data_IF_938681079559
#
_entry.id   IF_938681079559
#
_cell.length_a   1.000
_cell.length_b   1.000
_cell.length_c   1.000
_cell.angle_alpha   90.00
_cell.angle_beta   90.00
_cell.angle_gamma   90.00
#
_symmetry.space_group_name_H-M   'P 1'
#
loop_
_entity.id
_entity.type
_entity.pdbx_description
1 polymer ?
#
# COMPACT_ATOMS: atom_id res chain seq x y z
N UNK A 1 18.94 -17.58 10.93
CA UNK A 1 18.02 -18.67 11.49
C UNK A 1 16.83 -18.00 11.76
N UNK A 2 16.15 -19.26 11.11
CA UNK A 2 14.41 -18.58 11.69
C UNK A 2 13.39 -18.32 13.14
N UNK A 3 14.61 -18.82 14.00
CA UNK A 3 14.45 -18.13 15.20
C UNK A 3 15.25 -16.82 15.48
N UNK A 4 16.10 -16.32 14.62
CA UNK A 4 16.25 -14.64 14.93
C UNK A 4 15.18 -14.03 14.60
N UNK A 5 14.98 -14.23 13.23
CA UNK A 5 13.87 -13.28 12.04
C UNK A 5 12.67 -13.14 13.16
N UNK A 6 12.35 -14.27 14.19
CA UNK A 6 10.75 -14.40 15.38
C UNK A 6 11.20 -12.89 16.16
N UNK A 7 12.52 -13.36 16.92
CA UNK A 7 13.13 -12.23 17.83
C UNK A 7 12.71 -10.92 17.71
N UNK A 8 13.37 -10.39 16.36
CA UNK A 8 13.17 -8.98 15.72
C UNK A 8 11.91 -8.53 16.22
N UNK A 9 10.77 -9.63 16.14
CA UNK A 9 9.37 -8.59 16.07
C UNK A 9 8.98 -8.65 17.37
N UNK A 10 9.33 -10.04 18.21
CA UNK A 10 8.89 -9.94 19.34
C UNK A 10 9.58 -9.52 20.78
N UNK A 11 10.56 -9.27 20.80
CA UNK A 11 11.19 -8.32 21.77
C UNK A 11 11.60 -6.88 21.86
N UNK A 12 10.48 -6.39 22.73
CA UNK A 12 10.35 -4.75 23.32
C UNK A 12 11.42 -4.85 24.52
N UNK A 13 12.77 -4.82 23.70
CA UNK A 13 14.08 -4.91 24.56
C UNK A 13 13.60 -3.20 25.34
N UNK A 14 13.25 -2.99 26.35
CA UNK A 14 13.45 -1.87 27.55
C UNK A 14 14.76 -1.61 28.08
N UNK A 15 16.10 -1.49 27.10
CA UNK A 15 16.84 -1.89 26.96
C UNK A 15 17.30 -0.05 26.76
N UNK A 16 17.40 0.87 28.04
CA UNK A 16 18.22 2.24 27.85
C UNK A 16 17.23 3.18 27.76
N UNK A 17 17.50 4.15 28.85
CA UNK A 17 17.15 5.24 29.00
C UNK A 17 16.85 6.21 27.93
N UNK A 18 15.63 7.11 27.38
CA UNK A 18 15.95 7.93 25.92
C UNK A 18 16.42 9.04 26.47
N UNK A 19 17.46 9.38 25.50
CA UNK A 19 18.47 10.88 25.79
C UNK A 19 17.13 11.64 25.78
N UNK A 20 17.34 13.14 26.18
CA UNK A 20 15.91 14.07 26.59
C UNK A 20 15.73 14.33 25.67
N UNK A 21 16.80 14.97 24.25
CA UNK A 21 16.20 15.90 22.82
C UNK A 21 15.56 14.53 21.96
N UNK A 22 15.82 12.98 22.43
CA UNK A 22 15.59 12.37 21.47
C UNK A 22 13.53 11.77 21.20
N UNK A 23 13.28 12.64 22.58
CA UNK A 23 11.53 12.35 22.55
C UNK A 23 10.61 12.88 21.94
N UNK A 24 11.02 14.42 21.32
CA UNK A 24 10.10 14.80 20.66
C UNK A 24 10.70 15.06 19.18
N UNK A 25 11.53 13.83 19.05
CA UNK A 25 12.22 13.73 17.61
C UNK A 25 11.70 12.26 17.47
N UNK A 26 10.98 11.37 17.96
CA UNK A 26 10.93 10.02 17.94
C UNK A 26 9.54 9.75 17.46
N UNK A 27 8.91 9.04 18.05
CA UNK A 27 7.24 8.44 17.66
C UNK A 27 6.40 9.88 16.91
N UNK A 28 6.19 10.68 17.36
CA UNK A 28 5.95 11.97 17.00
C UNK A 28 6.65 12.02 15.62
N UNK A 29 7.35 12.00 15.18
CA UNK A 29 8.24 12.14 14.11
C UNK A 29 8.15 10.89 12.99
N UNK A 30 7.60 9.74 13.63
CA UNK A 30 7.41 8.66 12.90
C UNK A 30 5.30 8.56 12.28
N UNK A 31 4.92 9.21 13.38
CA UNK A 31 3.72 9.62 12.59
C UNK A 31 3.59 10.93 11.77
N UNK A 32 4.00 12.12 11.64
CA UNK A 32 4.55 12.96 10.89
C UNK A 32 4.46 12.13 9.53
N UNK A 33 5.92 11.57 9.68
CA UNK A 33 5.78 10.68 7.62
C UNK A 33 4.99 9.68 7.72
N UNK A 34 3.80 8.67 8.41
CA UNK A 34 3.37 7.82 8.14
C UNK A 34 2.11 8.63 7.60
N UNK A 35 1.48 10.22 8.45
CA UNK A 35 0.78 10.97 7.70
C UNK A 35 0.64 11.98 6.65
N UNK A 36 1.91 11.54 6.29
CA UNK A 36 2.41 12.79 5.31
C UNK A 36 2.29 14.37 5.61
N UNK A 37 2.60 14.35 6.60
CA UNK A 37 2.10 16.14 7.06
C UNK A 37 3.47 16.63 6.75
N UNK A 38 3.24 18.21 6.58
CA UNK A 38 4.17 19.35 6.69
C UNK A 38 4.98 18.82 7.83
N UNK A 39 6.44 18.49 7.68
CA UNK A 39 7.37 18.61 8.82
C UNK A 39 7.55 20.52 9.46
N UNK A 40 7.00 20.64 10.81
CA UNK A 40 7.72 21.76 11.36
C UNK A 40 8.97 22.73 11.24
N UNK A 41 9.96 22.02 10.78
CA UNK A 41 11.10 22.27 10.68
C UNK A 41 11.66 22.14 9.52
N UNK A 42 10.95 22.57 8.48
CA UNK A 42 10.51 22.10 6.69
C UNK A 42 12.09 22.43 6.22
N UNK A 43 13.35 21.90 5.59
CA UNK A 43 13.88 21.70 4.48
C UNK A 43 13.55 22.41 3.56
N UNK A 44 14.27 23.50 2.64
CA UNK A 44 13.88 23.97 1.50
C UNK A 44 15.17 23.03 0.28
N UNK A 45 14.24 22.74 -0.55
CA UNK A 45 14.82 21.42 -1.71
C UNK A 45 14.90 22.21 -2.68
N UNK A 46 16.08 22.25 -3.72
CA UNK A 46 16.52 22.20 -5.00
C UNK A 46 15.00 22.00 -5.69
N UNK A 47 14.59 22.51 -6.83
CA UNK A 47 13.49 22.14 -7.47
C UNK A 47 14.53 21.81 -8.85
N UNK A 48 15.17 22.14 -9.31
CA UNK A 48 16.04 22.29 -10.32
C UNK A 48 17.52 21.66 -10.31
N UNK A 49 18.24 20.98 -10.98
CA UNK A 49 19.42 21.10 -10.82
C UNK A 49 20.65 22.01 -11.27
N UNK A 50 21.84 22.50 -10.57
CA UNK A 50 22.16 23.94 -11.34
C UNK A 50 23.65 24.25 -10.13
N UNK A 51 24.14 25.50 -10.54
CA UNK A 51 24.90 25.50 -9.73
C UNK A 51 24.48 26.78 -8.38
N UNK A 52 25.00 26.64 -7.13
CA UNK A 52 24.41 27.19 -5.93
C UNK A 52 25.20 28.21 -6.27
N UNK A 53 24.38 30.03 -5.64
CA UNK A 53 24.84 31.26 -5.38
C UNK A 53 24.53 31.62 -3.85
N UNK A 54 25.06 32.05 -3.21
CA UNK A 54 24.85 32.36 -1.68
C UNK A 54 25.02 34.02 -1.47
N UNK A 55 24.06 34.77 -1.60
CA UNK A 55 23.56 35.69 -1.40
C UNK A 55 23.15 36.35 0.13
N UNK A 56 24.17 36.70 0.90
CA UNK A 56 23.75 37.12 1.60
C UNK A 56 23.92 39.00 1.96
N UNK A 57 22.78 39.30 1.93
CA UNK A 57 22.14 40.76 2.30
C UNK A 57 22.03 40.52 4.12
N UNK A 58 22.16 42.29 4.34
CA UNK A 58 21.86 42.25 5.53
C UNK A 58 20.53 42.41 6.30
N UNK A 59 19.77 42.12 5.18
CA UNK A 59 18.29 41.63 5.50
C UNK A 59 17.30 40.32 4.95
N UNK A 60 17.83 39.80 4.20
CA UNK A 60 17.98 38.53 3.83
C UNK A 60 18.96 37.55 3.04
N UNK A 61 18.93 36.72 3.31
CA UNK A 61 19.56 35.21 2.85
C UNK A 61 18.68 34.81 1.56
N UNK A 62 19.39 34.25 0.70
CA UNK A 62 18.94 34.01 -0.35
C UNK A 62 20.01 32.89 -1.03
N UNK A 63 19.87 32.16 -1.58
CA UNK A 63 20.16 30.86 -2.33
C UNK A 63 19.55 30.87 -3.58
N UNK A 64 20.80 31.18 -4.57
CA UNK A 64 20.27 31.37 -6.71
C UNK A 64 20.44 30.37 -6.85
N UNK A 65 20.24 29.31 -7.11
CA UNK A 65 20.32 28.47 -8.28
C UNK A 65 19.99 28.81 -9.63
N UNK A 66 21.17 28.34 -10.08
CA UNK A 66 21.36 28.68 -11.51
C UNK A 66 21.57 27.12 -12.69
N UNK A 67 20.87 27.12 -13.74
CA UNK A 67 21.13 26.08 -14.56
C UNK A 67 21.53 26.77 -15.66
N UNK A 68 22.89 26.14 -15.50
CA UNK A 68 23.59 26.71 -16.72
C UNK A 68 23.13 25.70 -18.31
N UNK A 69 22.45 24.56 -18.37
CA UNK A 69 21.49 23.96 -19.86
C UNK A 69 20.76 25.16 -20.06
N UNK A 70 20.28 25.16 -19.12
CA UNK A 70 18.33 25.71 -19.73
C UNK A 70 18.39 27.84 -19.54
N UNK A 71 19.18 27.90 -18.56
CA UNK A 71 19.41 29.30 -18.22
C UNK A 71 18.45 30.02 -17.03
N UNK A 72 17.31 28.89 -16.77
CA UNK A 72 16.73 28.94 -15.39
C UNK A 72 17.67 29.32 -14.37
N UNK A 73 16.98 30.67 -13.57
CA UNK A 73 17.76 31.32 -12.17
C UNK A 73 16.49 31.30 -11.03
N UNK A 74 16.25 30.47 -10.32
CA UNK A 74 15.71 30.86 -8.98
C UNK A 74 16.02 30.76 -7.78
N UNK A 75 15.75 32.28 -7.03
CA UNK A 75 16.05 32.51 -5.37
C UNK A 75 14.92 31.74 -4.60
N UNK A 76 15.88 31.07 -3.91
CA UNK A 76 15.48 30.60 -2.53
C UNK A 76 15.97 31.19 -1.20
N UNK A 77 14.57 31.87 -0.53
CA UNK A 77 14.79 32.64 0.91
C UNK A 77 14.75 31.78 1.75
N UNK A 78 15.88 32.03 2.38
CA UNK A 78 16.08 31.27 3.83
C UNK A 78 15.72 32.11 5.24
N UNK A 79 14.78 31.23 5.64
CA UNK A 79 14.46 32.03 7.17
C UNK A 79 15.59 32.46 8.03
N UNK A 80 15.35 33.21 8.65
CA UNK A 80 16.48 33.71 10.12
C UNK A 80 16.79 32.23 10.68
N UNK A 81 17.93 31.55 11.14
CA UNK A 81 18.10 30.81 12.00
C UNK A 81 18.38 29.15 11.32
N UNK A 82 17.94 29.74 10.40
CA UNK A 82 18.34 28.09 9.24
C UNK A 82 19.41 27.94 8.61
N UNK A 83 20.44 27.08 8.96
CA UNK A 83 21.62 26.50 8.78
C UNK A 83 21.43 26.28 7.38
N UNK A 84 22.54 26.03 6.15
CA UNK A 84 22.45 26.21 5.26
C UNK A 84 23.60 25.55 4.77
N UNK A 85 23.36 24.27 4.24
CA UNK A 85 23.74 22.68 3.87
C UNK A 85 24.57 22.78 2.86
N UNK A 86 24.69 23.71 1.69
CA UNK A 86 25.12 23.88 0.54
C UNK A 86 26.14 24.43 0.33
N UNK A 87 27.67 24.47 -0.14
CA UNK A 87 28.49 25.06 -0.01
C UNK A 87 28.07 26.36 -1.45
N UNK A 88 28.81 27.62 -1.29
CA UNK A 88 29.03 28.37 -2.34
C UNK A 88 29.44 28.25 -3.55
N UNK A 89 29.08 28.02 -4.49
CA UNK A 89 29.75 27.47 -5.84
C UNK A 89 29.61 25.95 -6.20
N UNK A 90 28.43 25.28 -5.12
CA UNK A 90 28.09 23.69 -5.38
C UNK A 90 27.30 23.45 -6.54
N UNK A 91 27.61 22.66 -7.47
CA UNK A 91 26.85 21.72 -8.20
C UNK A 91 25.81 20.90 -7.34
N UNK A 92 24.21 21.51 -7.37
CA UNK A 92 23.65 20.72 -7.07
C UNK A 92 22.66 19.29 -8.17
N UNK A 93 21.64 18.71 -7.40
CA UNK A 93 20.92 18.12 -8.37
C UNK A 93 19.59 18.70 -7.93
N UNK A 94 18.66 18.16 -8.62
CA UNK A 94 17.17 18.53 -8.45
C UNK A 94 16.77 17.61 -7.31
N UNK A 95 16.18 18.27 -6.16
CA UNK A 95 15.67 17.71 -4.91
C UNK A 95 16.54 17.76 -3.53
N UNK A 96 18.26 18.28 -4.37
CA UNK A 96 19.39 18.36 -2.90
C UNK A 96 18.59 19.21 -2.17
N UNK A 97 18.82 18.93 -0.56
CA UNK A 97 18.29 19.94 0.62
C UNK A 97 18.93 20.98 0.68
N UNK A 98 18.77 22.18 0.33
CA UNK A 98 19.10 23.42 0.92
C UNK A 98 19.80 23.80 2.18
N UNK A 99 18.88 23.73 2.96
CA UNK A 99 18.75 24.07 4.54
C UNK A 99 18.66 22.88 5.55
N UNK A 100 19.03 22.74 6.65
CA UNK A 100 18.96 21.43 7.26
C UNK A 100 17.84 21.52 7.78
N UNK A 101 17.31 20.62 7.89
CA UNK A 101 15.36 19.88 8.74
C UNK A 101 15.00 18.93 7.86
N UNK A 102 13.77 18.44 8.10
CA UNK A 102 12.94 17.32 7.38
C UNK A 102 12.95 17.51 5.99
N UNK A 103 12.79 16.82 4.96
CA UNK A 103 11.89 16.90 3.69
C UNK A 103 10.26 17.01 3.76
N UNK A 104 9.74 17.40 2.87
CA UNK A 104 8.25 16.69 2.99
C UNK A 104 8.73 16.46 1.76
N UNK A 105 7.43 15.09 2.20
CA UNK A 105 7.39 13.96 1.41
C UNK A 105 6.68 14.22 -0.31
N UNK A 106 6.00 15.39 -0.22
CA UNK A 106 4.80 15.93 -0.99
C UNK A 106 5.57 16.67 -2.12
N UNK A 107 6.65 17.36 -1.63
CA UNK A 107 7.44 18.30 -2.50
C UNK A 107 8.65 17.25 -3.26
N UNK A 108 9.20 16.43 -2.57
CA UNK A 108 10.00 15.30 -2.76
C UNK A 108 9.94 14.26 -4.17
N UNK A 109 8.46 13.81 -4.12
CA UNK A 109 7.50 13.00 -4.92
C UNK A 109 7.22 13.94 -6.28
N UNK A 110 7.11 15.32 -5.79
CA UNK A 110 7.02 15.64 -7.64
C UNK A 110 8.17 16.15 -8.03
N UNK A 111 9.56 16.05 -7.41
CA UNK A 111 10.86 16.79 -7.81
C UNK A 111 11.82 15.52 -8.46
N UNK A 112 11.67 14.77 -7.72
CA UNK A 112 12.53 13.60 -7.54
C UNK A 112 11.88 12.17 -7.80
N UNK A 113 10.62 12.00 -7.87
CA UNK A 113 9.67 10.94 -7.84
C UNK A 113 9.44 9.75 -6.69
N UNK A 114 8.72 8.90 -7.28
CA UNK A 114 8.60 7.69 -6.39
C UNK A 114 9.20 7.27 -5.19
N UNK A 115 10.51 6.41 -6.39
CA UNK A 115 11.35 5.97 -6.00
C UNK A 115 12.14 6.67 -4.81
N UNK A 116 12.28 7.89 -4.39
CA UNK A 116 13.32 8.94 -4.15
C UNK A 116 12.55 9.53 -2.79
N UNK A 117 11.13 9.12 -2.88
CA UNK A 117 10.03 8.80 -1.94
C UNK A 117 9.95 8.13 -0.59
N UNK A 118 10.18 6.89 -1.36
CA UNK A 118 10.00 5.61 -1.23
C UNK A 118 11.66 5.29 0.25
N UNK A 119 12.40 5.44 -0.75
CA UNK A 119 13.76 5.74 -0.24
C UNK A 119 14.07 6.47 0.87
N UNK A 120 13.12 7.78 0.99
CA UNK A 120 13.23 8.92 1.99
C UNK A 120 12.91 8.42 3.13
N UNK A 121 11.19 7.61 2.69
CA UNK A 121 10.14 7.40 4.52
C UNK A 121 11.07 6.30 4.67
N UNK A 122 11.89 5.58 4.07
CA UNK A 122 12.29 3.67 4.38
C UNK A 122 13.34 4.58 5.63
N UNK A 123 14.07 5.55 4.89
CA UNK A 123 15.56 5.82 5.66
C UNK A 123 15.28 6.36 7.26
N UNK A 124 14.35 7.80 6.86
CA UNK A 124 13.84 8.43 8.00
C UNK A 124 13.23 7.29 9.28
N UNK A 125 12.01 6.69 9.11
CA UNK A 125 11.68 5.76 9.69
C UNK A 125 12.66 4.66 10.15
N UNK A 126 13.98 3.89 9.97
CA UNK A 126 14.28 3.09 10.08
C UNK A 126 15.25 4.01 10.57
N UNK A 127 15.87 5.37 10.78
CA UNK A 127 16.29 6.26 11.55
C UNK A 127 16.26 6.82 12.92
N UNK A 128 14.62 6.52 13.39
CA UNK A 128 14.00 7.16 14.40
C UNK A 128 14.05 5.52 14.87
N UNK A 129 13.87 4.45 14.80
CA UNK A 129 13.83 3.38 15.63
C UNK A 129 15.23 2.85 16.06
N UNK A 130 16.53 3.42 14.69
CA UNK A 130 17.52 2.36 14.84
C UNK A 130 18.61 3.31 16.31
N UNK A 131 17.90 5.12 16.38
CA UNK A 131 18.02 5.64 17.54
C UNK A 131 17.39 5.53 18.80
N UNK A 132 16.01 4.31 18.69
CA UNK A 132 15.76 3.86 20.00
C UNK A 132 16.24 2.73 20.00
N UNK A 133 17.43 2.14 19.43
CA UNK A 133 17.83 0.98 19.43
C UNK A 133 16.65 -0.75 18.90
N UNK A 134 15.95 0.21 18.48
CA UNK A 134 14.87 -1.42 17.50
C UNK A 134 14.91 -1.74 16.06
N UNK A 135 15.45 -3.18 16.21
CA UNK A 135 15.81 -3.06 14.47
C UNK A 135 14.56 -3.46 13.96
N UNK A 136 14.10 -3.00 12.81
CA UNK A 136 12.74 -3.29 12.30
C UNK A 136 13.33 -3.99 10.68
N UNK A 137 12.86 -5.12 10.59
CA UNK A 137 12.73 -5.33 8.59
C UNK A 137 12.01 -4.41 8.05
N UNK A 138 12.76 -4.03 6.90
CA UNK A 138 12.56 -2.98 5.77
C UNK A 138 10.67 -3.23 5.03
N UNK A 139 10.87 -4.38 4.86
CA UNK A 139 9.66 -4.47 4.24
C UNK A 139 8.29 -4.34 4.78
N UNK A 140 8.07 -4.18 6.02
CA UNK A 140 7.26 -3.82 7.12
C UNK A 140 6.86 -2.29 7.12
N UNK A 141 7.91 -1.57 6.61
CA UNK A 141 7.52 -0.47 6.54
C UNK A 141 7.35 0.16 4.50
N UNK A 142 8.16 -0.54 3.84
CA UNK A 142 7.78 -0.77 2.39
C UNK A 142 6.27 -0.77 2.14
N UNK A 143 5.97 -1.75 2.84
CA UNK A 143 4.47 -2.64 2.84
C UNK A 143 3.72 -1.16 3.23
N UNK A 144 3.80 -0.18 4.02
CA UNK A 144 2.94 0.85 4.07
C UNK A 144 2.68 2.18 3.41
N UNK A 145 4.39 2.44 3.03
CA UNK A 145 4.97 3.01 2.03
C UNK A 145 4.21 2.71 1.15
N UNK A 146 4.00 1.86 0.68
CA UNK A 146 3.92 1.24 -0.98
C UNK A 146 2.09 1.63 -0.88
N UNK A 147 1.65 1.67 0.27
CA UNK A 147 0.21 1.84 0.24
C UNK A 147 -0.37 3.65 0.30
N UNK A 148 0.38 3.95 0.95
CA UNK A 148 0.60 5.70 1.06
C UNK A 148 0.75 6.15 -0.55
N UNK A 149 1.02 5.52 -1.42
CA UNK A 149 1.88 5.50 -3.26
C UNK A 149 0.29 5.04 -3.77
N UNK A 150 -0.64 4.55 -3.38
CA UNK A 150 -1.12 3.65 -4.15
C UNK A 150 -2.49 4.58 -5.32
N UNK A 151 -2.59 5.77 -5.22
CA UNK A 151 -3.59 6.67 -5.48
C UNK A 151 -2.89 7.28 -6.57
N UNK A 152 -3.85 7.43 -7.73
CA UNK A 152 -3.29 8.69 -8.79
C UNK A 152 -4.33 9.82 -8.79
N UNK A 153 -4.17 10.70 -8.64
CA UNK A 153 -4.87 11.88 -9.03
C UNK A 153 -5.54 12.39 -10.21
N UNK A 154 -6.24 12.47 -10.80
CA UNK A 154 -7.12 12.62 -12.87
C UNK A 154 -6.25 13.81 -12.60
N UNK A 155 -5.97 14.48 -13.61
CA UNK A 155 -5.61 16.03 -14.06
C UNK A 155 -6.20 16.38 -15.15
N UNK A 156 -5.99 15.03 -16.19
CA UNK A 156 -6.77 15.21 -17.33
C UNK A 156 -7.75 13.65 -17.94
N UNK A 157 -8.61 14.06 -18.27
CA UNK A 157 -9.72 12.36 -18.18
C UNK A 157 -9.15 11.66 -20.08
N UNK A 158 -8.89 12.81 -20.64
CA UNK A 158 -8.72 12.50 -21.95
C UNK A 158 -10.14 11.61 -22.57
N UNK A 159 -10.28 10.40 -23.01
CA UNK A 159 -11.72 9.86 -23.65
C UNK A 159 -11.54 8.42 -22.23
N UNK A 160 -11.40 8.70 -21.29
CA UNK A 160 -11.80 7.79 -20.25
C UNK A 160 -13.18 8.14 -19.49
N UNK A 161 -13.12 7.08 -18.78
CA UNK A 161 -14.91 7.64 -17.67
C UNK A 161 -14.42 8.57 -16.38
N UNK A 162 -12.58 8.74 -16.24
CA UNK A 162 -12.80 9.41 -14.96
C UNK A 162 -12.75 10.69 -15.08
N UNK A 163 -13.43 11.22 -13.51
CA UNK A 163 -14.06 12.30 -13.53
C UNK A 163 -12.42 13.18 -13.30
N UNK A 164 -12.21 14.43 -13.73
CA UNK A 164 -10.80 15.13 -13.33
C UNK A 164 -10.77 15.91 -11.87
N UNK A 165 -9.83 15.31 -11.62
CA UNK A 165 -9.40 15.64 -10.04
C UNK A 165 -10.29 14.39 -8.58
N UNK A 166 -10.89 13.06 -9.20
CA UNK A 166 -10.90 11.83 -8.60
C UNK A 166 -9.34 11.20 -8.40
N UNK A 167 -9.38 10.00 -7.30
CA UNK A 167 -8.55 9.62 -6.83
C UNK A 167 -8.79 7.96 -7.51
N UNK A 168 -7.78 7.51 -8.16
CA UNK A 168 -7.87 5.89 -8.96
C UNK A 168 -6.38 5.32 -8.32
N UNK A 169 -6.86 3.97 -8.32
CA UNK A 169 -6.15 2.84 -8.07
C UNK A 169 -5.06 3.18 -9.27
N UNK A 170 -3.39 3.51 -8.57
CA UNK A 170 -2.38 3.25 -10.11
C UNK A 170 -2.93 1.83 -11.11
N UNK A 171 -3.69 0.63 -10.26
CA UNK A 171 -3.49 -0.32 -11.32
C UNK A 171 -4.66 -0.47 -12.03
N UNK A 172 -5.56 0.26 -11.83
CA UNK A 172 -7.40 0.50 -12.20
C UNK A 172 -6.96 1.52 -13.25
N UNK A 173 -6.17 2.72 -12.95
CA UNK A 173 -5.83 3.63 -14.25
C UNK A 173 -4.38 3.13 -15.36
N UNK A 174 -3.77 2.23 -14.69
CA UNK A 174 -2.64 2.12 -15.70
C UNK A 174 -3.43 0.97 -16.87
N UNK A 175 -4.17 -0.41 -16.17
CA UNK A 175 -5.78 -0.72 -17.28
C UNK A 175 -5.90 -0.04 -17.95
N UNK A 176 -6.78 0.60 -17.79
CA UNK A 176 -7.41 1.45 -18.31
C UNK A 176 -6.97 2.32 -19.48
N UNK A 177 -5.96 3.06 -19.20
CA UNK A 177 -4.76 3.69 -20.78
C UNK A 177 -4.64 2.52 -21.24
N UNK A 178 -3.86 1.13 -20.70
CA UNK A 178 -3.81 0.51 -21.31
C UNK A 178 -4.93 -0.27 -22.67
N UNK A 179 -5.69 0.12 -21.96
CA UNK A 179 -7.06 -0.51 -23.27
C UNK A 179 -7.15 0.25 -24.22
N UNK A 180 -7.44 1.77 -24.01
CA UNK A 180 -8.09 2.86 -24.62
C UNK A 180 -6.63 3.29 -25.68
N UNK A 181 -5.31 2.48 -25.52
CA UNK A 181 -3.84 3.28 -26.20
C UNK A 181 -4.45 2.05 -27.11
N UNK A 182 -4.92 0.86 -27.00
CA UNK A 182 -5.07 -0.77 -27.85
C UNK A 182 -5.96 -0.09 -28.90
N UNK A 183 -7.25 0.49 -28.31
CA UNK A 183 -7.69 1.14 -29.48
C UNK A 183 -7.78 2.31 -29.76
N UNK A 184 -6.53 2.96 -29.99
CA UNK A 184 -6.09 4.37 -30.22
C UNK A 184 -6.68 5.93 -29.84
N UNK A 185 -7.57 5.49 -28.75
CA UNK A 185 -7.83 6.69 -28.26
C UNK A 185 -7.06 7.51 -27.17
N UNK A 186 -7.39 8.57 -26.63
CA UNK A 186 -6.21 9.59 -26.05
C UNK A 186 -6.22 8.73 -24.52
N UNK A 187 -5.57 8.44 -24.02
CA UNK A 187 -5.01 8.40 -22.31
C UNK A 187 -5.50 9.21 -21.49
N UNK A 188 -5.57 8.82 -20.29
CA UNK A 188 -6.01 9.98 -19.23
C UNK A 188 -4.56 10.37 -18.62
N UNK A 189 -4.59 11.76 -18.05
CA UNK A 189 -3.39 12.16 -17.69
C UNK A 189 -3.31 11.90 -16.01
N UNK A 190 -2.41 11.39 -15.15
CA UNK A 190 -2.62 11.94 -13.78
C UNK A 190 -1.57 11.71 -13.50
N UNK A 191 -1.26 12.43 -11.91
CA UNK A 191 -0.55 12.65 -10.92
C UNK A 191 -0.60 11.90 -9.81
N UNK A 192 0.70 11.00 -9.51
CA UNK A 192 0.63 10.23 -8.12
C UNK A 192 0.64 11.12 -7.19
N UNK A 193 -0.28 10.91 -5.83
CA UNK A 193 -0.01 11.43 -4.63
C UNK A 193 0.56 10.45 -3.41
N UNK A 194 0.72 10.97 -2.41
CA UNK A 194 1.59 10.54 -1.39
C UNK A 194 -0.06 10.68 -0.46
N UNK A 195 -0.59 9.93 0.24
CA UNK A 195 -1.85 9.72 0.98
C UNK A 195 -1.26 9.27 2.80
N UNK A 196 -1.46 10.15 3.49
CA UNK A 196 -1.13 9.85 4.93
C UNK A 196 -2.03 8.21 5.04
N UNK A 197 -1.66 7.37 6.05
CA UNK A 197 -2.17 6.32 6.51
C UNK A 197 -3.69 6.12 7.09
N UNK A 198 -4.05 7.63 7.59
CA UNK A 198 -5.03 7.66 7.54
C UNK A 198 -6.70 7.96 6.62
N UNK A 199 -6.13 8.37 5.73
CA UNK A 199 -6.43 8.94 4.03
C UNK A 199 -6.27 7.87 3.21
N UNK A 200 -5.09 7.04 3.54
CA UNK A 200 -5.63 5.69 2.48
C UNK A 200 -6.12 4.72 3.10
N UNK A 201 -6.10 4.55 3.97
CA UNK A 201 -7.38 3.75 4.73
C UNK A 201 -9.04 4.14 4.67
N UNK A 202 -9.03 5.40 4.55
CA UNK A 202 -10.38 5.54 4.36
C UNK A 202 -10.88 5.95 2.74
N UNK A 203 -9.63 5.88 1.45
CA UNK A 203 -9.81 5.81 0.29
C UNK A 203 -9.77 4.24 -0.03
N UNK A 204 -9.90 3.45 0.41
CA UNK A 204 -10.32 1.92 -0.29
C UNK A 204 -11.57 1.93 -1.25
N UNK A 205 -11.46 0.72 -1.69
CA UNK A 205 -12.51 0.51 -2.61
C UNK A 205 -13.87 0.03 -1.92
N UNK A 206 -12.78 -0.64 -0.64
CA UNK A 206 -14.32 -1.52 -0.16
C UNK A 206 -14.96 -0.12 0.97
N UNK A 207 -15.91 -0.17 0.97
CA UNK A 207 -16.66 0.93 1.96
C UNK A 207 -17.15 0.19 3.32
N UNK A 208 -17.11 -1.17 3.32
CA UNK A 208 -17.29 -1.76 4.48
C UNK A 208 -15.85 -2.08 5.39
N UNK A 209 -14.61 -2.09 4.72
CA UNK A 209 -13.24 -1.85 5.61
C UNK A 209 -13.44 -0.44 5.58
N UNK A 210 -13.27 0.49 4.97
CA UNK A 210 -13.60 1.55 5.65
C UNK A 210 -14.25 2.80 6.41
N UNK A 211 -15.84 1.73 6.82
CA UNK A 211 -16.66 2.05 7.83
C UNK A 211 -16.44 1.48 9.07
N UNK A 212 -15.85 0.70 9.04
CA UNK A 212 -15.45 -0.26 10.08
C UNK A 212 -13.78 0.65 10.70
N UNK A 213 -13.39 1.00 10.13
CA UNK A 213 -11.88 1.95 10.27
C UNK A 213 -12.05 3.43 11.42
N UNK A 214 -13.12 4.44 10.78
CA UNK A 214 -13.09 5.43 10.86
C UNK A 214 -14.40 6.40 9.94
N UNK A 215 -15.56 7.45 10.82
CA UNK A 215 -16.21 7.99 9.89
C UNK A 215 -17.21 7.01 9.66
N UNK A 216 -17.86 5.82 10.05
CA UNK A 216 -18.83 5.19 9.73
C UNK A 216 -19.80 5.43 9.11
N UNK A 217 -20.65 6.70 9.63
CA UNK A 217 -21.80 7.21 8.95
C UNK A 217 -21.40 7.96 7.99
N UNK A 218 -20.53 8.60 7.60
CA UNK A 218 -19.70 9.55 6.58
C UNK A 218 -20.07 8.56 4.84
N UNK A 219 -18.98 7.63 5.35
CA UNK A 219 -18.42 6.52 4.57
C UNK A 219 -19.75 5.48 4.37
N UNK A 220 -20.60 5.18 4.92
CA UNK A 220 -22.27 4.35 4.34
C UNK A 220 -23.21 5.23 3.96
N UNK A 221 -22.94 6.56 4.22
CA UNK A 221 -23.98 7.19 3.53
C UNK A 221 -23.45 7.62 2.32
N UNK A 222 -21.83 7.57 2.01
CA UNK A 222 -21.27 7.98 0.42
C UNK A 222 -21.50 7.03 -0.57
N UNK A 223 -21.09 5.50 0.23
CA UNK A 223 -21.38 4.29 -0.12
C UNK A 223 -22.87 4.33 -0.91
N UNK A 224 -24.11 4.17 0.11
CA UNK A 224 -25.13 4.11 -0.11
C UNK A 224 -25.85 5.84 -1.13
N UNK A 225 -25.39 6.74 -1.41
CA UNK A 225 -25.66 7.78 -2.09
C UNK A 225 -25.04 7.41 -3.96
N UNK A 226 -23.72 6.95 -3.86
CA UNK A 226 -23.30 6.59 -4.52
C UNK A 226 -23.41 5.27 -5.63
N UNK A 227 -24.15 4.50 -4.45
CA UNK A 227 -24.25 2.93 -4.77
C UNK A 227 -23.13 1.86 -5.25
N UNK A 228 -22.67 1.92 -4.55
CA UNK A 228 -21.04 1.26 -4.26
C UNK A 228 -21.49 -0.17 -3.68
N UNK A 229 -20.70 -1.19 -4.68
CA UNK A 229 -20.69 -2.41 -4.74
C UNK A 229 -19.51 -2.79 -3.91
N UNK A 230 -19.49 -3.71 -3.23
CA UNK A 230 -18.43 -4.36 -2.49
C UNK A 230 -18.24 -5.56 -2.75
N UNK A 231 -16.88 -6.21 -3.78
CA UNK A 231 -16.57 -7.33 -4.16
C UNK A 231 -16.12 -8.12 -2.99
N UNK A 232 -16.32 -7.95 -1.62
CA UNK A 232 -15.49 -8.76 -0.93
C UNK A 232 -14.04 -9.18 -0.98
N UNK A 233 -13.15 -8.39 -1.21
CA UNK A 233 -12.10 -9.52 -2.08
C UNK A 233 -10.93 -9.50 -0.79
N UNK A 234 -11.13 -8.14 -0.26
CA UNK A 234 -9.94 -8.41 1.38
C UNK A 234 -10.58 -9.15 1.91
N UNK A 235 -9.64 -9.03 2.95
CA UNK A 235 -9.92 -10.21 4.43
C UNK A 235 -10.69 -9.42 5.66
N UNK A 236 -10.62 -7.99 5.43
CA UNK A 236 -11.48 -7.67 6.40
C UNK A 236 -13.45 -7.44 6.48
N UNK A 237 -13.54 -7.27 5.01
CA UNK A 237 -14.78 -7.39 4.86
C UNK A 237 -15.36 -8.69 4.40
N UNK A 238 -15.09 -9.76 3.90
CA UNK A 238 -15.18 -11.34 4.65
C UNK A 238 -15.47 -11.42 5.79
N UNK A 239 -14.64 -11.12 6.78
CA UNK A 239 -14.88 -11.19 8.50
C UNK A 239 -15.70 -10.70 8.92
N UNK A 240 -16.10 -9.40 8.55
CA UNK A 240 -17.37 -8.90 8.98
C UNK A 240 -18.77 -9.29 8.59
N UNK A 241 -18.92 -9.79 7.49
CA UNK A 241 -19.89 -10.50 7.07
C UNK A 241 -20.33 -11.73 7.30
N UNK A 242 -18.97 -12.37 7.86
CA UNK A 242 -19.01 -14.03 8.75
C UNK A 242 -19.01 -14.99 7.47
N UNK A 243 -17.56 -14.29 6.42
CA UNK A 243 -17.94 -15.99 4.92
C UNK A 243 -16.06 -15.69 5.03
N UNK A 244 -15.57 -16.61 4.51
CA UNK A 244 -14.30 -17.62 4.52
C UNK A 244 -13.64 -16.37 3.86
N UNK A 245 -12.39 -16.24 4.76
CA UNK A 245 -11.57 -14.91 3.68
C UNK A 245 -10.89 -15.69 2.88
N UNK A 246 -10.29 -14.73 1.59
CA UNK A 246 -10.20 -15.28 0.11
C UNK A 246 -8.63 -15.55 0.55
N UNK A 247 -8.09 -16.58 1.47
CA UNK A 247 -6.68 -16.94 1.50
C UNK A 247 -6.74 -18.57 2.13
N UNK A 248 -6.07 -19.38 1.90
CA UNK A 248 -5.88 -20.56 2.54
C UNK A 248 -7.10 -21.82 1.72
N UNK A 249 -8.33 -22.32 3.27
CA UNK A 249 -9.08 -22.93 2.62
C UNK A 249 -10.05 -22.31 1.85
N UNK A 250 -10.09 -20.97 2.31
CA UNK A 250 -11.42 -20.16 1.55
C UNK A 250 -11.31 -20.00 0.07
N UNK A 251 -10.37 -19.78 -0.62
CA UNK A 251 -9.64 -19.42 -1.82
C UNK A 251 -10.46 -20.21 -2.85
N UNK A 252 -10.67 -19.49 -3.79
CA UNK A 252 -11.87 -20.25 -4.88
C UNK A 252 -11.15 -21.08 -5.38
N UNK A 253 -9.92 -21.82 -5.93
CA UNK A 253 -8.98 -22.87 -5.91
C UNK A 253 -10.13 -24.25 -5.10
N UNK A 254 -9.85 -23.94 -3.81
CA UNK A 254 -10.33 -24.74 -2.88
C UNK A 254 -11.70 -25.09 -2.44
N UNK A 255 -12.36 -24.23 -3.11
CA UNK A 255 -13.98 -23.92 -2.86
C UNK A 255 -14.31 -24.89 -3.99
N UNK A 256 -13.79 -24.99 -4.82
CA UNK A 256 -14.55 -25.71 -6.20
C UNK A 256 -13.61 -27.48 -6.10
N UNK A 257 -12.88 -27.84 -5.25
CA UNK A 257 -12.40 -28.98 -5.47
C UNK A 257 -13.39 -30.18 -4.86
N UNK A 258 -13.82 -30.89 -5.20
CA UNK A 258 -14.87 -32.22 -4.98
C UNK A 258 -13.64 -33.30 -4.83
N UNK A 259 -14.27 -34.09 -3.72
CA UNK A 259 -13.55 -35.43 -3.04
C UNK A 259 -14.37 -36.16 -4.25
N UNK A 260 -13.29 -36.88 -4.96
CA UNK A 260 -13.39 -38.15 -5.45
C UNK A 260 -13.71 -39.50 -4.31
N UNK A 261 -14.70 -40.39 -4.38
CA UNK A 261 -15.02 -41.43 -3.22
C UNK A 261 -14.35 -42.63 -4.54
N UNK A 262 -14.57 -42.54 -5.58
CA UNK A 262 -13.83 -43.85 -6.13
C UNK A 262 -12.62 -44.45 -5.82
N UNK A 263 -12.18 -44.78 -4.84
CA UNK A 263 -10.83 -44.47 -4.06
C UNK A 263 -10.96 -45.38 -2.58
N UNK A 264 -12.10 -45.54 -2.16
CA UNK A 264 -12.21 -45.79 -0.54
C UNK A 264 -12.60 -47.64 -0.68
N UNK A 265 -11.21 -48.12 -0.97
CA UNK A 265 -11.17 -49.23 -0.75
C UNK A 265 -11.48 -49.55 0.77
N UNK A 266 -12.32 -50.10 0.96
CA UNK A 266 -13.14 -50.08 2.42
C UNK A 266 -12.19 -51.22 2.94
N UNK A 267 -11.44 -50.40 3.71
CA UNK A 267 -10.68 -51.60 4.57
C UNK A 267 -11.51 -52.20 5.75
N UNK A 268 -11.83 -53.53 5.54
CA UNK A 268 -12.51 -54.29 6.02
C UNK A 268 -11.72 -54.83 7.04
N UNK A 269 -11.96 -53.77 8.62
CA UNK A 269 -11.55 -54.11 9.80
C UNK A 269 -12.54 -55.27 10.14
N UNK A 270 -11.76 -56.83 9.20
CA UNK A 270 -12.67 -58.14 9.94
C UNK A 270 -12.75 -58.06 11.75
N UNK A 271 -13.56 -58.42 11.97
CA UNK A 271 -13.68 -58.94 13.37
C UNK A 271 -14.66 -58.47 14.45
N UNK A 272 -15.74 -58.28 14.39
CA UNK A 272 -16.24 -58.84 15.90
C UNK A 272 -15.55 -58.43 17.61
N UNK A 273 -16.17 -56.88 17.31
CA UNK A 273 -16.42 -56.86 18.82
C UNK A 273 -17.09 -55.92 18.89
N UNK A 274 -18.52 -55.91 19.85
CA UNK A 274 -19.42 -54.83 20.17
C UNK A 274 -20.80 -54.69 19.79
N UNK A 275 -21.97 -55.68 20.31
CA UNK A 275 -22.88 -55.97 19.37
C UNK A 275 -23.92 -54.61 19.71
N UNK A 276 -25.31 -54.66 19.33
CA UNK A 276 -26.64 -53.88 18.64
C UNK A 276 -26.07 -52.69 19.19
N UNK A 277 -27.47 -51.89 18.83
CA UNK A 277 -27.94 -50.83 19.19
C UNK A 277 -27.23 -49.93 18.85
N UNK A 278 -27.09 -49.03 17.36
CA UNK A 278 -27.28 -47.66 17.09
C UNK A 278 -27.58 -47.59 15.76
N UNK A 279 -28.80 -47.84 15.09
CA UNK A 279 -29.00 -47.15 13.80
C UNK A 279 -29.54 -45.79 13.95
N UNK A 280 -27.88 -45.39 13.34
CA UNK A 280 -27.79 -43.88 13.09
C UNK A 280 -28.71 -43.98 11.61
N UNK A 281 -30.04 -43.31 11.85
CA UNK A 281 -31.02 -42.75 10.87
C UNK A 281 -30.10 -41.39 10.36
N UNK A 282 -29.43 -41.67 9.13
CA UNK A 282 -28.94 -40.79 8.18
C UNK A 282 -29.81 -40.56 7.21
N UNK A 283 -31.21 -40.32 7.46
CA UNK A 283 -31.97 -39.56 6.13
C UNK A 283 -33.10 -38.78 6.97
N UNK A 284 -32.11 -37.44 6.55
CA UNK A 284 -33.25 -36.37 6.28
C UNK A 284 -32.08 -35.10 5.87
N UNK A 285 -31.97 -34.45 4.77
CA UNK A 285 -31.25 -33.06 5.07
C UNK A 285 -31.01 -32.94 3.30
N UNK A 286 -31.78 -33.28 2.56
CA UNK A 286 -31.97 -33.05 1.21
C UNK A 286 -33.00 -32.06 0.41
N UNK A 287 -33.20 -31.15 1.13
CA UNK A 287 -34.90 -30.70 0.78
C UNK A 287 -34.26 -30.01 1.44
N UNK A 288 -33.59 -28.74 1.36
CA UNK A 288 -33.38 -27.06 1.49
C UNK A 288 -32.28 -25.88 0.08
N UNK A 289 -32.50 -26.30 -0.81
CA UNK A 289 -31.94 -25.33 -1.39
C UNK A 289 -31.94 -25.10 -2.81
N UNK A 290 -33.32 -25.52 -3.80
CA UNK A 290 -33.65 -25.55 -4.54
C UNK A 290 -34.60 -24.16 -5.46
N UNK A 291 -34.49 -23.24 -4.65
CA UNK A 291 -35.35 -21.86 -5.14
C UNK A 291 -33.87 -20.79 -5.38
N UNK A 292 -33.03 -20.05 -6.07
CA UNK A 292 -31.94 -19.32 -6.12
C UNK A 292 -31.33 -19.23 -7.35
N UNK A 293 -31.23 -20.36 -8.51
CA UNK A 293 -30.14 -20.42 -9.14
C UNK A 293 -31.08 -20.28 -10.64
N UNK A 294 -31.64 -19.46 -11.03
CA UNK A 294 -31.92 -18.65 -12.56
C UNK A 294 -31.42 -17.70 -12.53
N UNK A 295 -30.53 -17.26 -13.53
CA UNK A 295 -30.15 -16.37 -13.96
C UNK A 295 -28.17 -16.32 -14.17
N UNK A 296 -27.79 -16.91 -14.74
CA UNK A 296 -26.61 -16.59 -15.42
C UNK A 296 -25.90 -18.02 -16.11
N UNK A 297 -25.95 -18.27 -17.34
CA UNK A 297 -26.07 -19.27 -18.50
C UNK A 297 -24.87 -17.72 -19.49
N UNK A 298 -23.86 -18.25 -19.41
CA UNK A 298 -23.15 -17.72 -20.83
C UNK A 298 -22.05 -17.28 -20.11
N UNK A 299 -21.13 -18.04 -20.29
CA UNK A 299 -19.28 -17.98 -20.03
C UNK A 299 -18.94 -19.19 -20.19
N UNK A 300 -18.75 -19.94 -21.37
CA UNK A 300 -17.96 -20.77 -22.28
C UNK A 300 -16.73 -20.78 -21.09
N UNK A 301 -16.12 -21.54 -20.87
CA UNK A 301 -14.83 -21.97 -20.40
C UNK A 301 -14.56 -23.08 -20.26
N UNK A 302 -13.81 -23.44 -21.38
CA UNK A 302 -12.83 -25.08 -21.59
C UNK A 302 -11.86 -25.70 -19.80
N UNK A 303 -12.12 -26.77 -19.61
CA UNK A 303 -12.06 -27.24 -18.74
C UNK A 303 -10.53 -27.73 -18.88
N UNK A 304 -9.59 -27.62 -18.92
CA UNK A 304 -7.78 -27.98 -19.19
C UNK A 304 -7.56 -29.22 -18.15
N UNK A 305 -7.94 -29.85 -18.19
CA UNK A 305 -7.24 -30.92 -17.04
C UNK A 305 -6.14 -31.34 -17.23
N UNK A 306 -5.58 -30.50 -16.02
CA UNK A 306 -3.79 -30.76 -15.63
C UNK A 306 -3.50 -32.09 -15.41
N UNK A 307 -3.09 -33.29 -16.24
CA UNK A 307 -2.70 -34.70 -15.34
C UNK A 307 -1.35 -34.19 -14.92
N UNK A 308 -1.31 -34.35 -13.50
CA UNK A 308 -0.20 -34.33 -12.74
C UNK A 308 0.56 -35.74 -12.80
N UNK A 309 1.63 -35.24 -13.90
CA UNK A 309 2.74 -36.61 -14.09
C UNK A 309 3.64 -36.82 -12.99
N UNK A 310 3.10 -37.65 -12.47
CA UNK A 310 4.86 -38.26 -11.27
C UNK A 310 5.91 -38.53 -11.92
N UNK A 311 6.81 -38.12 -12.37
CA UNK A 311 8.16 -38.77 -12.86
C UNK A 311 9.42 -39.03 -12.01
N UNK A 312 9.31 -40.10 -11.25
CA UNK A 312 10.48 -40.60 -10.30
C UNK A 312 11.07 -41.35 -11.57
N UNK A 313 12.66 -40.76 -11.48
CA UNK A 313 13.17 -41.13 -11.91
C UNK A 313 14.46 -40.70 -12.75
N UNK A 314 15.67 -40.85 -11.45
CA UNK A 314 17.41 -40.70 -12.39
C UNK A 314 17.88 -39.70 -13.11
N UNK A 315 18.86 -39.00 -12.21
CA UNK A 315 20.33 -38.98 -12.64
C UNK A 315 20.92 -37.69 -11.70
#
# INVERSE_FOLDING_TARGET
>A
SRRQRQMCIRDSFHSGGVAGDDITQGLPRVEELFEARKPKGLAIIAEFGGKAEIRDTKKKREVVITNEETGESKAYLIPYGSRIKVMDGQVLEAGDELTEGSVNPHDLLKIKGIRAVQDYMLREVQRVYRLQGVDIADKHIEVLVRQMLKKVRIENNGDTEFLPGTLVDVLDFEEMNEKLTAEGKEPAEGKRIILGITKAALATESFLSAASFQETTKVLTEAAIKGKVDNLIGLKENVIIGKLIPVGTGMKRYRNTRLSTDAVETIDFGGDMYGDDAELNLSDGSELDAEGAERNEDVNTEAETVEVGTDADNQ
#
